data_IF_744794865430
#
_entry.id   IF_744794865430
#
_cell.length_a   1.000
_cell.length_b   1.000
_cell.length_c   1.000
_cell.angle_alpha   90.00
_cell.angle_beta   90.00
_cell.angle_gamma   90.00
#
_symmetry.space_group_name_H-M   'P 1'
#
loop_
_entity.id
_entity.type
_entity.pdbx_description
1 polymer ?
#
# COMPACT_ATOMS: atom_id res chain seq x y z
N UNK A 1 -0.32 18.41 6.58
CA UNK A 1 -1.53 17.34 6.89
C UNK A 1 -0.47 15.94 6.16
N UNK A 2 0.17 15.67 6.62
CA UNK A 2 0.11 14.22 6.19
C UNK A 2 -0.47 13.14 6.21
N UNK A 3 -1.02 12.20 5.27
CA UNK A 3 -1.73 11.25 5.31
C UNK A 3 -0.88 10.00 5.11
N UNK A 4 -0.99 8.95 5.83
CA UNK A 4 -0.42 7.43 6.04
C UNK A 4 -1.03 6.82 4.99
N UNK A 5 0.09 6.28 3.71
CA UNK A 5 -0.65 4.77 3.65
C UNK A 5 0.17 3.64 4.09
N UNK A 6 -0.81 2.55 4.77
CA UNK A 6 -0.75 1.24 5.03
C UNK A 6 -0.68 0.37 3.99
N UNK A 7 0.09 -0.75 3.49
CA UNK A 7 -0.18 -1.36 2.99
C UNK A 7 -0.05 -3.12 3.12
N UNK A 8 -0.21 -3.68 2.70
CA UNK A 8 -0.20 -5.29 2.78
C UNK A 8 -0.22 -6.18 1.56
N UNK A 9 0.30 -7.08 1.92
CA UNK A 9 0.38 -8.34 0.36
C UNK A 9 0.18 -9.79 1.45
N UNK A 10 -0.70 -10.47 0.08
CA UNK A 10 -0.87 -11.97 0.83
C UNK A 10 -0.28 -12.93 -0.24
N UNK A 11 -0.11 -14.00 0.75
CA UNK A 11 0.02 -15.05 -0.04
C UNK A 11 1.59 -15.12 -0.44
N UNK A 12 2.32 -14.56 0.12
CA UNK A 12 3.65 -14.78 -0.71
C UNK A 12 4.84 -15.45 -0.33
N UNK A 13 5.82 -16.07 -1.51
CA UNK A 13 6.94 -16.23 -1.11
C UNK A 13 8.39 -15.04 -0.36
N UNK A 14 8.66 -15.35 0.91
CA UNK A 14 9.79 -14.56 1.59
C UNK A 14 10.50 -13.98 0.54
N UNK A 15 11.31 -14.86 -0.55
CA UNK A 15 12.09 -14.22 -1.72
C UNK A 15 11.54 -13.00 -2.72
N UNK A 16 10.39 -13.15 -3.00
CA UNK A 16 9.80 -12.15 -3.19
C UNK A 16 9.39 -10.32 -2.63
N UNK A 17 9.30 -10.45 -1.63
CA UNK A 17 8.70 -9.54 -0.32
C UNK A 17 9.86 -9.02 0.02
N UNK A 18 11.40 -9.62 0.18
CA UNK A 18 12.98 -9.61 -0.19
C UNK A 18 13.18 -8.41 -1.04
N UNK A 19 12.58 -8.70 -2.31
CA UNK A 19 13.27 -8.07 -3.50
C UNK A 19 12.18 -6.78 -3.57
N UNK A 20 10.81 -6.69 -3.37
CA UNK A 20 10.30 -5.75 -3.06
C UNK A 20 10.30 -4.99 -2.13
N UNK A 21 10.68 -5.36 -1.02
CA UNK A 21 11.42 -3.77 -0.18
C UNK A 21 12.33 -3.32 -0.28
N UNK A 22 13.58 -4.55 -0.93
CA UNK A 22 14.50 -3.52 -1.61
C UNK A 22 14.23 -2.78 -2.43
N UNK A 23 13.65 -2.74 -3.57
CA UNK A 23 12.86 -1.87 -4.35
C UNK A 23 12.44 -0.69 -3.82
N UNK A 24 11.67 -0.43 -2.98
CA UNK A 24 10.48 0.33 -2.33
C UNK A 24 10.92 0.91 -0.63
N UNK A 25 11.88 0.41 -0.12
CA UNK A 25 12.53 1.42 1.04
C UNK A 25 13.58 2.56 0.17
N UNK A 26 13.85 2.65 -0.85
CA UNK A 26 15.07 4.03 -1.34
C UNK A 26 13.77 4.93 -1.54
N UNK A 27 12.02 4.55 -2.08
CA UNK A 27 11.52 5.17 -2.37
C UNK A 27 10.47 5.58 -0.85
N UNK A 28 11.13 5.25 0.08
CA UNK A 28 10.35 6.09 1.26
C UNK A 28 9.62 4.68 1.69
N UNK A 29 9.60 4.00 0.92
CA UNK A 29 8.47 2.84 2.61
C UNK A 29 9.31 2.17 3.26
N UNK A 30 8.50 1.93 4.65
CA UNK A 30 9.01 1.20 5.82
C UNK A 30 8.26 0.03 5.97
N UNK A 31 9.08 -0.95 5.67
CA UNK A 31 8.31 -2.21 6.01
C UNK A 31 8.39 -2.66 7.90
N UNK A 32 7.24 -3.32 8.06
CA UNK A 32 7.15 -4.15 9.29
C UNK A 32 8.44 -5.04 9.40
N UNK A 33 8.25 -5.58 10.71
CA UNK A 33 9.09 -7.25 11.23
C UNK A 33 8.66 -8.22 9.95
N UNK A 34 7.11 -8.22 10.00
CA UNK A 34 6.42 -8.94 8.95
C UNK A 34 6.54 -8.26 7.03
N UNK A 35 7.42 -8.58 6.70
CA UNK A 35 7.89 -7.96 4.86
C UNK A 35 6.52 -8.00 3.94
N UNK A 36 5.15 -8.38 4.68
CA UNK A 36 3.92 -8.63 3.83
C UNK A 36 3.57 -7.15 4.20
N UNK A 37 4.19 -6.67 5.42
CA UNK A 37 3.15 -4.90 6.01
C UNK A 37 4.32 -4.35 5.91
N UNK A 38 3.86 -2.65 4.93
CA UNK A 38 4.91 -1.17 4.93
C UNK A 38 3.67 -0.56 4.59
N UNK A 39 4.71 1.02 5.22
CA UNK A 39 3.95 1.77 5.45
C UNK A 39 4.85 3.21 4.41
N UNK A 40 4.14 4.28 4.22
CA UNK A 40 4.82 5.20 3.78
C UNK A 40 3.68 6.95 3.59
N UNK A 41 4.68 8.00 3.71
CA UNK A 41 3.61 9.02 4.05
C UNK A 41 3.66 9.53 2.59
N UNK A 42 1.79 9.31 1.94
CA UNK A 42 1.79 9.59 0.85
C UNK A 42 0.57 9.91 0.64
N UNK A 43 -0.12 9.34 -0.05
CA UNK A 43 -1.73 9.77 -0.99
C UNK A 43 -1.82 8.21 -1.75
N UNK A 44 -2.79 8.04 -1.46
CA UNK A 44 -3.65 6.65 -1.78
C UNK A 44 -2.93 6.36 -3.42
N UNK A 45 -2.82 7.34 -3.77
CA UNK A 45 -2.91 7.36 -5.61
C UNK A 45 -1.86 7.25 -5.74
N UNK A 46 -1.08 8.54 -5.54
CA UNK A 46 0.13 8.59 -5.26
C UNK A 46 1.33 6.65 -4.86
N UNK A 47 0.99 6.02 -3.53
CA UNK A 47 1.24 5.15 -3.57
C UNK A 47 0.72 3.65 -4.30
N UNK A 48 -0.46 3.50 -5.00
CA UNK A 48 -1.15 2.95 -5.93
C UNK A 48 -0.29 3.16 -7.17
N UNK A 49 0.37 4.31 -7.58
CA UNK A 49 0.94 4.71 -9.08
C UNK A 49 2.34 4.25 -8.70
N UNK A 50 2.78 4.08 -7.75
CA UNK A 50 4.01 3.40 -7.25
C UNK A 50 4.30 2.09 -7.22
N UNK A 51 3.33 1.93 -6.36
CA UNK A 51 3.27 -0.04 -6.18
C UNK A 51 2.53 -0.91 -7.39
N UNK A 52 1.80 -0.51 -7.93
CA UNK A 52 1.15 -1.29 -9.24
C UNK A 52 2.40 -1.58 -9.65
N UNK A 53 2.98 -1.19 -10.96
CA UNK A 53 4.03 -1.49 -12.05
C UNK A 53 4.94 -2.57 -11.21
N UNK A 54 5.90 -2.37 -9.89
CA UNK A 54 7.15 -3.15 -9.35
C UNK A 54 6.28 -4.37 -8.78
N UNK A 55 5.09 -4.44 -8.04
CA UNK A 55 4.30 -5.49 -7.93
C UNK A 55 3.89 -6.34 -9.27
N UNK A 56 3.77 -5.77 -10.31
CA UNK A 56 3.28 -6.50 -11.55
C UNK A 56 4.14 -6.80 -11.83
N UNK A 57 5.34 -6.30 -11.86
CA UNK A 57 6.94 -6.81 -12.76
C UNK A 57 7.36 -7.73 -11.83
N UNK A 58 7.62 -7.94 -10.77
CA UNK A 58 7.96 -8.71 -10.11
C UNK A 58 6.71 -10.16 -9.56
N UNK A 59 5.63 -9.93 -10.89
CA UNK A 59 4.60 -11.16 -10.87
C UNK A 59 4.07 -11.02 -9.84
N UNK A 60 3.67 -10.20 -9.41
CA UNK A 60 2.21 -10.23 -8.34
C UNK A 60 1.34 -9.81 -9.15
N UNK A 61 0.06 -10.51 -7.84
CA UNK A 61 -1.77 -10.38 -8.90
C UNK A 61 -1.81 -9.56 -7.82
N UNK A 62 -1.47 -8.43 -8.88
CA UNK A 62 -2.51 -6.97 -7.58
C UNK A 62 -3.67 -6.75 -7.36
N UNK A 63 -4.57 -7.18 -7.93
CA UNK A 63 -5.92 -7.45 -7.78
C UNK A 63 -5.93 -7.94 -6.56
N UNK A 64 -5.81 -9.64 -6.44
CA UNK A 64 -5.69 -10.03 -5.26
C UNK A 64 -5.11 -9.54 -3.85
N UNK A 65 -3.87 -9.41 -4.26
CA UNK A 65 -2.78 -9.98 -3.13
C UNK A 65 -2.75 -8.49 -2.56
N UNK A 66 -2.91 -7.20 -3.12
CA UNK A 66 -2.31 -6.04 -2.93
C UNK A 66 -3.61 -5.06 -1.72
N UNK A 67 -3.38 -4.87 -1.11
CA UNK A 67 -4.39 -4.03 0.30
C UNK A 67 -3.60 -2.95 0.45
N UNK A 68 -4.03 -1.68 0.23
CA UNK A 68 -3.67 -0.54 0.50
C UNK A 68 -4.33 0.35 1.53
N UNK A 69 -4.13 0.68 2.39
CA UNK A 69 -5.22 1.66 2.99
C UNK A 69 -4.66 3.46 3.78
N UNK A 70 -5.25 4.23 3.32
CA UNK A 70 -4.96 5.46 3.67
C UNK A 70 -5.54 5.80 4.83
N UNK A 71 -5.27 6.27 5.92
CA UNK A 71 -5.00 6.86 7.07
C UNK A 71 -5.03 8.29 7.17
N UNK A 72 -5.71 9.26 7.70
CA UNK A 72 -5.47 10.60 8.01
C UNK A 72 -5.23 11.06 9.68
N UNK A 73 -4.21 12.24 9.89
CA UNK A 73 -3.52 12.03 11.29
C UNK A 73 -4.00 11.41 12.52
N UNK A 74 -5.61 12.06 12.39
CA UNK A 74 -6.86 11.68 13.22
C UNK A 74 -6.71 9.92 13.05
N UNK A 75 -5.72 9.60 12.41
CA UNK A 75 -5.87 7.75 12.20
C UNK A 75 -7.56 7.45 11.84
N UNK A 76 -8.31 8.32 10.94
CA UNK A 76 -9.50 8.05 10.08
C UNK A 76 -9.37 7.59 9.18
N UNK A 77 -9.88 6.24 9.08
CA UNK A 77 -9.94 6.37 7.36
C UNK A 77 -10.20 6.81 6.62
N UNK A 78 -9.34 7.29 5.42
CA UNK A 78 -9.97 8.23 4.06
C UNK A 78 -10.11 7.06 3.07
N UNK A 79 -9.48 6.78 2.62
CA UNK A 79 -9.19 5.80 0.85
C UNK A 79 -8.65 4.08 1.47
N UNK A 80 -9.53 3.04 0.64
CA UNK A 80 -8.45 1.85 0.51
C UNK A 80 -8.54 1.36 -0.77
N UNK A 81 -7.42 0.88 -1.59
CA UNK A 81 -7.36 0.35 -2.47
C UNK A 81 -7.45 -1.37 -1.99
N UNK A 82 -8.32 -1.83 -2.71
CA UNK A 82 -8.46 -3.59 -3.14
C UNK A 82 -9.10 -3.92 -4.47
N UNK A 83 -9.63 -5.33 -4.50
CA UNK A 83 -9.31 -5.51 -5.72
C UNK A 83 -9.42 -4.83 -6.85
N UNK A 84 -8.33 -3.79 -6.97
CA UNK A 84 -7.57 -2.89 -8.22
C UNK A 84 -8.84 -1.60 -8.77
N UNK A 85 -9.07 -1.48 -7.53
CA UNK A 85 -10.16 -0.19 -6.88
C UNK A 85 -9.55 0.81 -5.81
N UNK A 86 -9.73 1.74 -5.97
CA UNK A 86 -9.80 2.93 -4.94
C UNK A 86 -11.14 3.17 -4.36
N UNK A 87 -11.58 3.23 -3.01
CA UNK A 87 -12.93 2.78 -2.61
C UNK A 87 -12.48 3.94 -1.50
N UNK A 88 -13.17 4.79 -1.33
CA UNK A 88 -13.06 6.50 -0.60
C UNK A 88 -14.29 6.11 0.47
N UNK A 89 -13.88 6.55 1.46
CA UNK A 89 -15.20 6.80 2.33
C UNK A 89 -15.61 8.38 2.67
N UNK A 90 -16.65 8.79 1.74
CA UNK A 90 -17.15 10.25 1.98
C UNK A 90 -17.34 10.17 3.51
N UNK A 91 -16.61 10.96 4.79
CA UNK A 91 -17.48 11.15 5.97
C UNK A 91 -18.92 11.44 5.67
N UNK A 92 -19.77 10.83 6.13
CA UNK A 92 -21.10 10.91 6.46
C UNK A 92 -21.38 12.64 7.26
N UNK A 93 -21.65 13.85 6.64
CA UNK A 93 -21.60 15.20 7.44
C UNK A 93 -21.77 15.72 6.18
N UNK A 94 -22.52 16.20 5.33
CA UNK A 94 -23.36 17.56 5.33
C UNK A 94 -24.45 17.99 5.98
#
# INVERSE_FOLDING_TARGET
>A
MLNKVNGSLKGMKAERLRKLKNMLEPMGYEFSQDLSKFEKTATIESAVSELVPITEQLGFNVWEDLTLTELSEDSAYFAKYENGRVIRKFPRGV
#
